data_IF_421459113886
#
_entry.id   IF_421459113886
#
_cell.length_a   1.000
_cell.length_b   1.000
_cell.length_c   1.000
_cell.angle_alpha   90.00
_cell.angle_beta   90.00
_cell.angle_gamma   90.00
#
_symmetry.space_group_name_H-M   'P 1'
#
loop_
_entity.id
_entity.type
_entity.pdbx_description
1 polymer ?
#
# COMPACT_ATOMS: atom_id res chain seq x y z
N UNK A 1 -31.65 -18.94 21.35
CA UNK A 1 -32.40 -17.46 21.45
C UNK A 1 -31.04 -16.76 22.19
N UNK A 2 -30.20 -16.06 22.06
CA UNK A 2 -29.39 -14.80 21.91
C UNK A 2 -28.76 -14.21 21.05
N UNK A 3 -29.54 -12.74 20.70
CA UNK A 3 -28.73 -12.76 19.11
C UNK A 3 -28.15 -11.12 19.49
N UNK A 4 -27.03 -11.50 20.45
CA UNK A 4 -26.53 -9.99 20.88
C UNK A 4 -25.34 -9.88 21.09
N UNK A 5 -24.33 -10.85 21.10
CA UNK A 5 -22.73 -10.99 21.50
C UNK A 5 -21.87 -11.82 20.41
N UNK A 6 -21.63 -11.07 19.12
CA UNK A 6 -20.46 -11.07 18.45
C UNK A 6 -20.27 -9.98 17.63
N UNK A 7 -19.70 -9.10 18.26
CA UNK A 7 -19.24 -7.74 17.55
C UNK A 7 -17.90 -7.23 18.01
N UNK A 8 -16.84 -8.71 17.75
CA UNK A 8 -15.71 -7.79 17.54
C UNK A 8 -14.48 -8.88 16.85
N UNK A 9 -14.67 -8.37 14.94
CA UNK A 9 -13.40 -9.18 14.35
C UNK A 9 -13.35 -7.23 13.17
N UNK A 10 -12.20 -7.17 13.84
CA UNK A 10 -11.08 -6.67 12.76
C UNK A 10 -10.99 -6.46 11.28
N UNK A 11 -10.89 -5.54 11.22
CA UNK A 11 -10.42 -4.78 9.80
C UNK A 11 -9.16 -4.16 9.97
N UNK A 12 -7.43 -5.19 9.07
CA UNK A 12 -6.94 -4.88 8.57
C UNK A 12 -7.15 -3.75 7.40
N UNK A 13 -7.34 -2.70 7.78
CA UNK A 13 -7.54 -1.47 6.70
C UNK A 13 -6.23 -1.38 5.71
N UNK A 14 -6.30 -1.83 4.46
CA UNK A 14 -4.75 -1.17 3.97
C UNK A 14 -5.70 0.38 3.75
N UNK A 15 -5.18 1.26 4.47
CA UNK A 15 -5.85 2.83 4.15
C UNK A 15 -4.88 3.16 3.84
N UNK A 16 -5.01 3.33 2.34
CA UNK A 16 -4.05 4.20 1.71
C UNK A 16 -4.26 5.75 2.52
N UNK A 17 -3.15 6.07 3.91
CA UNK A 17 -3.78 7.18 4.48
C UNK A 17 -2.63 8.49 4.14
N UNK A 18 -3.53 9.06 3.32
CA UNK A 18 -3.31 10.24 3.05
C UNK A 18 -3.81 11.27 3.68
N UNK A 19 -4.00 10.89 5.45
CA UNK A 19 -4.23 11.80 6.59
C UNK A 19 -3.14 12.51 6.73
N UNK A 20 -3.69 14.12 6.39
CA UNK A 20 -2.88 15.15 7.34
C UNK A 20 -3.43 15.51 8.72
N UNK A 21 -2.78 15.71 9.61
CA UNK A 21 -2.76 15.92 10.92
C UNK A 21 -4.11 16.90 10.85
N UNK A 22 -5.30 16.65 11.85
CA UNK A 22 -6.30 17.99 11.94
C UNK A 22 -7.13 17.17 13.18
N UNK A 23 -6.30 17.72 14.49
CA UNK A 23 -7.72 16.96 15.90
C UNK A 23 -8.69 18.28 15.20
N UNK A 24 -9.88 17.82 15.54
CA UNK A 24 -11.36 18.65 15.67
C UNK A 24 -12.27 18.89 16.80
N UNK A 25 -11.63 19.26 17.76
CA UNK A 25 -12.41 19.17 19.31
C UNK A 25 -13.76 19.77 18.67
N UNK A 26 -14.89 19.03 19.44
CA UNK A 26 -16.54 19.04 19.51
C UNK A 26 -16.48 19.97 20.00
N UNK A 27 -17.50 21.06 19.60
CA UNK A 27 -17.81 22.35 20.45
C UNK A 27 -19.41 22.47 20.94
N UNK A 28 -18.88 22.65 22.30
CA UNK A 28 -20.17 22.55 23.33
C UNK A 28 -20.03 23.96 23.54
N UNK A 29 -21.31 24.73 23.95
CA UNK A 29 -21.75 26.01 23.94
C UNK A 29 -21.28 26.37 25.61
N UNK A 30 -20.80 27.25 25.91
CA UNK A 30 -19.81 28.21 26.91
C UNK A 30 -21.53 27.78 27.85
N UNK A 31 -21.58 27.95 29.31
CA UNK A 31 -21.56 28.33 30.73
C UNK A 31 -20.46 28.94 31.30
N UNK A 32 -20.42 30.06 31.53
CA UNK A 32 -19.51 30.76 32.02
C UNK A 32 -19.37 30.68 33.90
N UNK A 33 -19.09 30.36 34.20
CA UNK A 33 -18.04 30.32 35.98
C UNK A 33 -16.85 30.68 36.10
N UNK A 34 -16.87 31.55 36.27
CA UNK A 34 -14.92 32.76 36.74
C UNK A 34 -15.15 32.37 38.49
N UNK A 35 -13.49 31.85 38.21
CA UNK A 35 -12.86 31.33 39.26
C UNK A 35 -11.54 31.44 39.00
N UNK A 36 -10.58 32.25 39.79
CA UNK A 36 -8.86 32.88 39.92
C UNK A 36 -8.28 31.66 40.57
N UNK A 37 -7.47 30.76 39.86
CA UNK A 37 -5.77 30.29 40.06
C UNK A 37 -4.63 30.21 39.17
N UNK A 38 -3.89 30.74 39.73
CA UNK A 38 -2.48 30.80 39.01
C UNK A 38 -1.73 29.81 39.74
N UNK A 39 -1.54 28.78 38.72
CA UNK A 39 -0.27 27.68 38.83
C UNK A 39 0.66 27.96 37.37
N UNK A 40 1.93 27.25 37.49
CA UNK A 40 2.70 27.79 36.43
C UNK A 40 2.68 26.34 35.84
N UNK A 41 3.02 26.73 34.30
CA UNK A 41 2.69 25.84 33.23
C UNK A 41 4.05 25.12 33.25
N UNK A 42 3.42 23.70 32.87
CA UNK A 42 4.42 22.85 32.98
C UNK A 42 4.99 23.16 31.01
N UNK A 43 5.98 23.40 30.88
CA UNK A 43 7.12 23.49 29.49
C UNK A 43 6.94 21.77 29.29
N UNK A 44 6.56 21.33 28.42
CA UNK A 44 6.37 20.08 28.26
C UNK A 44 5.52 19.94 26.69
N UNK A 45 5.82 20.71 25.43
CA UNK A 45 6.03 20.28 24.10
C UNK A 45 6.39 18.94 24.10
N UNK A 46 6.31 17.79 24.08
CA UNK A 46 6.28 16.37 23.30
C UNK A 46 6.46 17.08 21.88
N UNK A 47 7.73 17.44 21.17
CA UNK A 47 7.88 17.03 19.68
C UNK A 47 7.53 15.71 19.75
N UNK A 48 6.85 15.26 18.56
CA UNK A 48 6.39 14.28 18.28
C UNK A 48 7.96 13.88 17.44
N UNK A 49 9.22 13.88 17.89
CA UNK A 49 10.47 13.38 17.31
C UNK A 49 9.80 12.06 16.62
N UNK A 50 9.51 11.96 15.24
CA UNK A 50 9.57 11.38 14.10
C UNK A 50 11.03 9.83 14.48
N UNK A 51 10.90 9.18 15.35
CA UNK A 51 11.63 8.43 15.43
C UNK A 51 12.35 7.78 14.00
N UNK A 52 13.18 8.32 14.09
CA UNK A 52 14.52 7.98 12.52
C UNK A 52 14.32 6.55 12.43
N UNK A 53 13.83 5.80 11.25
CA UNK A 53 14.23 4.42 11.02
C UNK A 53 15.80 4.27 11.18
N UNK A 54 15.57 2.95 11.81
CA UNK A 54 17.64 2.51 11.56
C UNK A 54 17.84 1.67 10.82
N UNK A 55 18.76 1.90 10.17
CA UNK A 55 19.47 0.86 9.20
C UNK A 55 19.58 -0.35 9.51
N UNK A 56 19.10 -1.73 8.30
CA UNK A 56 19.16 -2.94 8.89
C UNK A 56 20.55 -3.91 8.67
N UNK A 57 20.77 -4.21 9.82
CA UNK A 57 22.03 -5.13 10.21
C UNK A 57 22.89 -5.52 8.74
N UNK A 58 22.68 -5.53 7.91
CA UNK A 58 23.42 -6.22 6.95
C UNK A 58 24.05 -4.87 6.15
N UNK A 59 24.41 -3.85 6.66
CA UNK A 59 24.54 -2.90 5.88
C UNK A 59 25.88 -2.74 6.88
N UNK A 60 27.25 -2.20 6.24
CA UNK A 60 27.56 -1.59 4.85
C UNK A 60 27.57 -2.73 3.82
N UNK A 61 27.13 -2.68 2.81
CA UNK A 61 27.08 -3.74 1.44
C UNK A 61 28.48 -3.46 1.15
N UNK A 62 29.38 -4.56 1.11
CA UNK A 62 30.52 -4.90 -0.14
C UNK A 62 30.36 -4.18 -1.41
N UNK A 63 31.62 -3.23 -1.83
CA UNK A 63 31.14 -2.89 -2.86
C UNK A 63 30.96 -3.86 -4.05
N UNK A 64 31.54 -4.65 -4.55
CA UNK A 64 31.15 -5.89 -5.27
C UNK A 64 29.13 -5.84 -5.18
N UNK A 65 28.99 -6.07 -3.63
CA UNK A 65 27.16 -6.14 -3.96
C UNK A 65 26.44 -4.56 -4.39
N UNK A 66 27.29 -3.53 -4.05
CA UNK A 66 26.51 -2.85 -4.02
C UNK A 66 26.36 -2.50 -5.63
N UNK A 67 27.39 -2.77 -6.65
CA UNK A 67 27.67 -2.58 -8.07
C UNK A 67 26.63 -3.36 -8.42
N UNK A 68 26.68 -4.69 -7.71
CA UNK A 68 25.75 -5.92 -8.63
C UNK A 68 23.78 -5.28 -8.83
N UNK A 69 23.64 -4.58 -7.10
CA UNK A 69 22.38 -4.20 -6.70
C UNK A 69 22.22 -3.00 -8.21
N UNK A 70 23.24 -2.10 -8.07
CA UNK A 70 22.70 -0.85 -8.71
C UNK A 70 22.78 -1.34 -10.14
N UNK A 71 23.29 -2.53 -11.08
CA UNK A 71 23.42 -2.55 -12.24
C UNK A 71 21.84 -3.65 -12.28
N UNK A 72 21.05 -4.37 -10.95
CA UNK A 72 20.25 -5.05 -10.95
C UNK A 72 18.86 -3.91 -11.26
N UNK A 73 18.94 -2.94 -10.48
CA UNK A 73 17.93 -1.90 -10.57
C UNK A 73 17.74 -0.65 -11.78
N UNK A 74 19.00 -0.58 -11.94
CA UNK A 74 19.55 -0.35 -13.36
C UNK A 74 18.43 -0.37 -14.54
N UNK A 75 18.80 -1.91 -14.86
CA UNK A 75 18.74 -2.70 -16.08
C UNK A 75 17.17 -2.85 -15.51
N UNK A 76 16.62 -3.03 -14.39
CA UNK A 76 14.90 -2.82 -14.12
C UNK A 76 14.57 -1.99 -14.28
N UNK A 77 14.99 -0.60 -14.35
CA UNK A 77 14.45 0.77 -14.73
C UNK A 77 14.17 0.60 -16.18
N UNK A 78 15.07 0.39 -16.70
CA UNK A 78 15.73 0.47 -18.37
C UNK A 78 14.56 -0.60 -19.30
N UNK A 79 14.27 -2.01 -18.47
CA UNK A 79 13.42 -2.84 -18.58
C UNK A 79 12.09 -2.07 -19.24
N UNK A 80 11.59 -1.90 -17.22
CA UNK A 80 9.99 -1.48 -17.01
C UNK A 80 9.80 -0.28 -17.78
N UNK A 81 10.64 1.16 -17.83
CA UNK A 81 10.30 2.59 -18.55
C UNK A 81 9.71 2.07 -19.74
N UNK A 82 9.75 1.14 -20.28
CA UNK A 82 9.84 0.90 -22.01
C UNK A 82 7.87 0.15 -22.02
N UNK A 83 7.72 -0.25 -20.98
CA UNK A 83 5.90 -0.81 -20.67
C UNK A 83 4.96 0.61 -20.70
N UNK A 84 4.04 0.33 -21.55
CA UNK A 84 3.11 1.39 -21.68
C UNK A 84 2.16 0.96 -21.57
N UNK A 85 2.08 -0.33 -21.22
CA UNK A 85 0.51 -1.17 -20.61
C UNK A 85 1.05 -2.55 -20.21
N UNK A 86 0.81 -3.10 -19.26
CA UNK A 86 0.97 -4.06 -18.51
C UNK A 86 -0.49 -4.71 -17.85
N UNK A 87 -0.57 -6.49 -17.99
CA UNK A 87 -1.73 -6.73 -17.08
C UNK A 87 -0.82 -8.12 -16.75
N UNK A 88 -1.43 -8.17 -15.71
CA UNK A 88 -1.07 -9.84 -14.85
C UNK A 88 -2.31 -10.45 -14.02
N UNK A 89 -2.64 -11.21 -13.79
CA UNK A 89 -3.28 -11.57 -12.83
C UNK A 89 -2.88 -12.36 -11.74
N UNK A 90 -2.73 -11.85 -10.59
CA UNK A 90 -2.24 -12.47 -9.26
C UNK A 90 -3.28 -13.39 -8.55
N UNK A 91 -2.10 -14.43 -7.72
CA UNK A 91 -2.18 -14.87 -6.51
C UNK A 91 -1.78 -14.22 -5.12
N UNK A 92 -2.56 -14.20 -4.22
CA UNK A 92 -2.38 -13.72 -2.72
C UNK A 92 -2.34 -14.84 -1.58
N UNK A 93 -1.59 -15.08 -0.82
CA UNK A 93 -1.96 -15.46 0.71
C UNK A 93 -1.31 -14.63 1.52
N UNK A 94 -2.56 -14.19 2.18
CA UNK A 94 -2.01 -13.39 3.82
C UNK A 94 -1.87 -14.48 5.21
N UNK A 95 -0.75 -14.80 5.09
CA UNK A 95 -0.62 -15.23 6.74
C UNK A 95 -1.21 -14.42 7.94
N UNK A 96 -1.44 -14.39 9.06
CA UNK A 96 -1.74 -13.54 10.05
C UNK A 96 -2.03 -14.40 11.43
N UNK A 97 -0.80 -14.28 12.50
CA UNK A 97 -0.43 -15.54 13.16
C UNK A 97 -1.28 -14.88 14.24
N UNK A 98 -1.72 -13.71 14.60
CA UNK A 98 -2.52 -12.83 15.61
C UNK A 98 -3.80 -13.43 15.74
N UNK A 99 -4.08 -13.38 14.59
CA UNK A 99 -5.68 -14.21 14.50
C UNK A 99 -6.13 -14.50 13.35
N UNK A 100 -5.45 -15.00 13.00
CA UNK A 100 -5.35 -16.21 11.71
C UNK A 100 -4.74 -17.83 12.21
N UNK A 101 -4.61 -18.67 11.47
CA UNK A 101 -4.10 -20.17 11.92
C UNK A 101 -2.96 -19.82 12.14
N UNK A 102 -2.10 -20.84 13.09
CA UNK A 102 -0.62 -20.29 13.11
C UNK A 102 0.48 -20.99 12.38
N UNK A 103 0.12 -21.73 11.22
CA UNK A 103 0.75 -22.21 10.71
C UNK A 103 0.25 -22.33 9.04
N UNK A 104 -0.42 -21.51 9.03
CA UNK A 104 -0.87 -21.67 7.28
C UNK A 104 -1.75 -20.02 7.28
N UNK A 105 -2.11 -19.96 5.85
CA UNK A 105 -2.38 -18.83 5.31
C UNK A 105 -4.14 -18.72 5.94
N UNK A 106 -4.62 -17.63 6.16
CA UNK A 106 -6.08 -16.91 6.75
C UNK A 106 -6.72 -16.70 5.60
N UNK A 107 -6.07 -16.20 4.10
CA UNK A 107 -7.07 -15.56 3.79
C UNK A 107 -6.18 -16.20 2.20
N UNK A 108 -6.35 -16.58 0.98
CA UNK A 108 -6.40 -16.62 -0.40
C UNK A 108 -6.96 -15.99 -1.13
N UNK A 109 -6.55 -15.28 -1.91
CA UNK A 109 -7.13 -14.45 -2.83
C UNK A 109 -6.23 -14.57 -4.80
N UNK A 110 -7.89 -14.68 -5.13
CA UNK A 110 -6.57 -14.02 -6.84
C UNK A 110 -7.69 -12.77 -7.51
N UNK A 111 -6.69 -12.58 -8.18
CA UNK A 111 -7.27 -11.14 -8.66
C UNK A 111 -6.76 -10.43 -9.62
N UNK A 112 -7.01 -9.52 -10.36
CA UNK A 112 -5.92 -8.46 -11.87
C UNK A 112 -5.43 -7.48 -10.93
N UNK A 113 -4.32 -7.59 -11.95
CA UNK A 113 -3.57 -6.17 -11.63
C UNK A 113 -3.11 -5.46 -13.11
N UNK A 114 -3.47 -4.44 -13.17
CA UNK A 114 -3.78 -3.73 -14.66
C UNK A 114 -2.99 -2.17 -14.51
N UNK A 115 -1.51 -2.10 -15.23
CA UNK A 115 -1.27 -0.41 -15.47
C UNK A 115 -1.06 0.28 -16.96
N UNK A 116 -1.05 1.41 -16.79
CA UNK A 116 -1.46 2.34 -18.62
C UNK A 116 -0.29 3.24 -18.11
N UNK A 117 0.82 3.62 -19.16
CA UNK A 117 1.20 4.91 -18.98
C UNK A 117 0.30 5.69 -19.60
N UNK A 118 0.01 7.71 -18.61
CA UNK A 118 0.98 7.45 -17.70
C UNK A 118 0.09 7.07 -16.43
N UNK A 119 0.51 6.65 -15.45
CA UNK A 119 -0.35 6.58 -14.00
C UNK A 119 -1.81 5.90 -14.00
N UNK A 120 -1.66 5.06 -15.03
CA UNK A 120 -2.97 4.43 -14.87
C UNK A 120 -3.05 2.97 -13.79
N UNK A 121 -3.73 2.85 -12.99
CA UNK A 121 -3.65 1.12 -12.81
C UNK A 121 -5.39 0.92 -12.47
N UNK A 122 -5.25 -0.71 -12.27
CA UNK A 122 -6.23 -1.41 -11.46
C UNK A 122 -5.79 -2.11 -10.75
N UNK A 123 -6.22 -2.46 -9.64
CA UNK A 123 -5.78 -3.67 -8.41
C UNK A 123 -7.43 -4.14 -7.66
N UNK A 124 -7.82 -5.16 -8.51
CA UNK A 124 -9.46 -5.88 -8.06
C UNK A 124 -8.96 -7.46 -7.68
N UNK A 125 -9.30 -7.46 -6.50
CA UNK A 125 -9.74 -8.92 -5.91
C UNK A 125 -10.97 -9.53 -6.61
N UNK A 126 -10.86 -10.43 -7.03
CA UNK A 126 -12.22 -10.98 -7.86
C UNK A 126 -12.72 -12.25 -6.79
N UNK A 127 -11.84 -12.94 -5.68
CA UNK A 127 -12.35 -13.87 -5.04
C UNK A 127 -11.33 -13.88 -3.90
N UNK A 128 -12.16 -14.34 -2.78
CA UNK A 128 -11.53 -14.56 -0.95
C UNK A 128 -11.98 -15.98 -0.67
N UNK A 129 -11.26 -16.43 -0.65
CA UNK A 129 -11.03 -17.91 0.25
C UNK A 129 -10.59 -17.33 1.69
N UNK A 130 -11.11 -17.65 2.77
CA UNK A 130 -10.83 -17.43 4.34
C UNK A 130 -10.91 -18.93 5.34
N UNK A 131 -9.80 -19.17 5.67
CA UNK A 131 -9.80 -20.10 6.69
C UNK A 131 -10.78 -20.45 7.18
N UNK A 132 -11.53 -21.52 7.61
CA UNK A 132 -12.31 -22.25 8.11
C UNK A 132 -11.62 -23.60 8.89
N UNK A 133 -11.65 -23.45 10.31
CA UNK A 133 -10.87 -24.22 11.14
C UNK A 133 -11.56 -25.76 11.08
N UNK A 134 -10.67 -26.70 11.71
CA UNK A 134 -11.79 -27.83 11.48
C UNK A 134 -12.61 -27.64 13.21
N UNK A 135 -13.52 -28.70 12.64
CA UNK A 135 -14.50 -29.33 13.72
C UNK A 135 -14.42 -30.47 14.00
N UNK A 136 -15.21 -30.58 15.23
CA UNK A 136 -15.31 -32.77 15.13
C UNK A 136 -16.16 -33.36 13.88
N UNK A 137 -16.09 -32.96 12.89
CA UNK A 137 -17.22 -33.26 12.18
C UNK A 137 -16.32 -32.98 10.47
N UNK A 138 -15.77 -31.81 10.51
CA UNK A 138 -14.80 -31.72 9.49
C UNK A 138 -13.34 -30.76 9.38
N UNK A 139 -12.75 -31.45 8.32
CA UNK A 139 -11.54 -30.90 7.70
C UNK A 139 -11.46 -29.10 7.81
N UNK A 140 -9.87 -29.04 8.39
CA UNK A 140 -9.64 -27.17 8.10
C UNK A 140 -9.96 -27.33 6.67
N UNK A 141 -10.55 -26.14 6.11
CA UNK A 141 -10.68 -26.05 4.71
C UNK A 141 -10.77 -24.54 4.32
N UNK A 142 -11.19 -24.16 2.91
CA UNK A 142 -10.97 -22.71 2.48
C UNK A 142 -12.27 -22.52 1.74
N UNK A 143 -12.76 -21.13 2.08
CA UNK A 143 -14.04 -21.43 1.75
C UNK A 143 -14.44 -19.71 1.21
N UNK A 144 -15.36 -19.26 0.14
CA UNK A 144 -15.88 -18.81 0.01
C UNK A 144 -16.65 -17.90 1.14
N UNK A 145 -16.96 -16.78 1.72
CA UNK A 145 -17.78 -16.58 2.85
C UNK A 145 -18.87 -15.33 2.04
N UNK A 146 -20.27 -15.67 1.98
CA UNK A 146 -21.05 -14.67 0.94
C UNK A 146 -20.76 -13.30 1.93
N UNK A 147 -20.93 -12.40 1.01
CA UNK A 147 -20.41 -10.58 1.26
C UNK A 147 -19.07 -10.41 1.61
N UNK A 148 -18.22 -11.26 1.59
CA UNK A 148 -16.67 -10.82 1.86
C UNK A 148 -16.08 -10.45 0.23
N UNK A 149 -15.96 -9.12 0.35
CA UNK A 149 -15.12 -8.18 -0.92
C UNK A 149 -13.85 -8.42 -0.76
N UNK A 150 -12.85 -8.83 -1.48
CA UNK A 150 -11.64 -8.02 -2.06
C UNK A 150 -11.36 -6.55 -2.43
N UNK A 151 -10.14 -6.10 -2.27
CA UNK A 151 -9.64 -4.57 -2.61
C UNK A 151 -10.01 -4.37 -3.92
N UNK A 152 -10.53 -3.73 -4.13
CA UNK A 152 -10.68 -2.95 -5.29
C UNK A 152 -10.78 -1.34 -5.58
N UNK A 153 -9.60 -0.68 -6.20
CA UNK A 153 -9.06 0.73 -6.72
C UNK A 153 -8.80 0.55 -8.16
N UNK A 154 -8.75 1.72 -8.70
CA UNK A 154 -8.48 1.60 -9.94
C UNK A 154 -8.17 3.35 -9.93
N UNK A 155 -7.31 3.62 -11.34
CA UNK A 155 -6.55 5.09 -10.80
C UNK A 155 -6.62 5.29 -12.36
N UNK A 156 -7.08 6.61 -12.48
CA UNK A 156 -7.45 7.27 -13.68
C UNK A 156 -6.45 7.78 -14.11
N UNK A 157 -5.35 8.35 -13.67
CA UNK A 157 -4.12 9.49 -13.85
C UNK A 157 -4.20 10.81 -12.80
N UNK A 158 -5.61 10.85 -12.21
CA UNK A 158 -5.91 12.13 -11.71
C UNK A 158 -6.57 11.84 -9.89
N UNK A 159 -7.15 10.99 -10.39
CA UNK A 159 -8.14 10.55 -9.01
C UNK A 159 -7.79 9.13 -8.93
N UNK A 160 -7.76 8.43 -7.60
CA UNK A 160 -8.07 7.13 -6.70
C UNK A 160 -9.15 6.78 -6.42
N UNK A 161 -9.88 6.04 -6.94
CA UNK A 161 -11.57 5.27 -6.98
C UNK A 161 -11.17 3.86 -5.84
N UNK A 162 -11.48 4.07 -4.44
CA UNK A 162 -11.83 2.62 -4.34
C UNK A 162 -13.35 2.56 -3.38
N UNK A 163 -13.42 0.81 -3.77
CA UNK A 163 -14.89 0.54 -3.52
C UNK A 163 -14.72 0.23 -1.78
N UNK A 164 -15.14 0.96 -1.08
CA UNK A 164 -15.75 0.59 0.42
C UNK A 164 -17.12 -0.16 0.83
N UNK A 165 -16.88 -1.50 0.68
CA UNK A 165 -17.85 -2.09 0.67
C UNK A 165 -18.75 -2.79 1.65
N UNK A 166 -17.64 -2.41 2.92
CA UNK A 166 -18.51 -2.45 4.36
C UNK A 166 -19.16 -1.31 4.71
N UNK A 167 -18.93 0.16 3.97
CA UNK A 167 -19.38 1.25 4.22
C UNK A 167 -20.96 1.41 3.01
N UNK A 168 -20.86 0.83 1.74
CA UNK A 168 -21.37 1.20 0.92
C UNK A 168 -21.11 2.45 -0.15
N UNK A 169 -19.53 2.72 0.05
CA UNK A 169 -18.98 4.05 -0.48
C UNK A 169 -18.15 3.62 -1.79
N UNK A 170 -18.67 4.64 -2.85
CA UNK A 170 -17.23 4.68 -3.30
C UNK A 170 -16.29 6.04 -3.24
N UNK A 171 -15.14 5.72 -2.81
CA UNK A 171 -14.24 7.28 -2.41
C UNK A 171 -13.57 7.22 -3.89
N UNK A 172 -13.38 8.50 -4.00
CA UNK A 172 -12.76 8.98 -4.52
C UNK A 172 -11.86 10.47 -4.07
N UNK A 173 -10.42 9.72 -4.29
CA UNK A 173 -9.29 10.60 -3.78
C UNK A 173 -8.69 11.44 -4.82
N UNK A 174 -8.93 12.83 -4.83
CA UNK A 174 -8.31 13.60 -5.81
C UNK A 174 -6.71 13.76 -5.80
N UNK A 175 -5.94 13.56 -6.73
CA UNK A 175 -4.64 13.38 -6.58
C UNK A 175 -4.62 14.75 -7.00
N UNK A 176 -3.26 15.25 -6.17
CA UNK A 176 -2.62 16.65 -6.34
C UNK A 176 -2.37 17.14 -7.38
N UNK A 177 -2.48 18.19 -8.17
CA UNK A 177 -1.60 18.31 -9.09
C UNK A 177 0.21 17.80 -9.96
N UNK A 178 1.01 18.23 -8.35
CA UNK A 178 2.10 17.77 -8.31
C UNK A 178 2.18 16.16 -8.50
N UNK A 179 1.22 15.43 -8.36
CA UNK A 179 1.29 14.25 -8.54
C UNK A 179 0.55 13.31 -9.83
N UNK A 180 0.12 13.84 -10.27
CA UNK A 180 -0.74 13.53 -11.49
C UNK A 180 0.16 13.11 -12.39
N UNK A 181 0.07 12.05 -12.76
CA UNK A 181 0.83 11.29 -13.54
C UNK A 181 2.07 10.92 -13.25
N UNK A 182 2.35 10.67 -11.76
CA UNK A 182 3.63 10.34 -10.85
C UNK A 182 3.57 9.10 -9.80
N UNK A 183 2.48 9.01 -9.36
CA UNK A 183 1.72 8.72 -8.03
C UNK A 183 1.52 7.07 -7.67
N UNK A 184 1.06 6.34 -8.52
CA UNK A 184 1.15 4.88 -8.20
C UNK A 184 2.18 4.24 -7.82
N UNK A 185 3.29 4.81 -9.28
CA UNK A 185 4.51 4.27 -8.76
C UNK A 185 5.02 4.64 -7.16
N UNK A 186 4.42 5.79 -6.53
CA UNK A 186 4.85 5.96 -5.10
C UNK A 186 3.89 5.60 -3.97
N UNK A 187 3.09 4.61 -4.35
CA UNK A 187 1.95 3.58 -3.84
C UNK A 187 2.64 2.89 -3.01
N UNK A 188 1.98 2.16 -2.03
CA UNK A 188 2.97 1.11 -0.91
C UNK A 188 3.48 0.25 -1.58
N UNK A 189 3.24 -0.11 -2.65
CA UNK A 189 3.82 -1.41 -3.84
C UNK A 189 4.44 -0.68 -4.79
N UNK A 190 5.38 0.55 -5.29
CA UNK A 190 5.76 1.23 -5.96
C UNK A 190 6.50 -0.13 -6.98
N UNK A 191 7.23 -1.38 -6.95
CA UNK A 191 7.76 -2.41 -7.10
C UNK A 191 7.05 -3.13 -8.75
N UNK A 192 5.60 -2.66 -8.31
CA UNK A 192 4.90 -3.62 -9.70
C UNK A 192 5.16 -2.51 -11.20
N UNK A 193 5.05 -1.23 -11.03
CA UNK A 193 5.13 -0.26 -12.53
C UNK A 193 5.90 0.49 -12.12
N UNK A 194 6.79 0.96 -13.53
CA UNK A 194 8.27 1.91 -13.38
C UNK A 194 8.86 2.26 -12.36
N UNK A 195 9.73 1.20 -11.55
CA UNK A 195 10.57 1.94 -10.60
C UNK A 195 11.61 2.40 -10.99
N UNK A 196 11.68 3.74 -10.94
CA UNK A 196 13.32 4.38 -10.93
C UNK A 196 14.30 3.92 -9.85
N UNK A 197 15.63 3.28 -10.45
CA UNK A 197 16.59 2.70 -9.47
C UNK A 197 16.86 4.01 -8.58
N UNK A 198 17.20 5.46 -9.16
CA UNK A 198 17.74 6.11 -7.21
C UNK A 198 16.24 6.26 -6.83
N UNK A 199 14.98 6.12 -7.09
CA UNK A 199 13.95 6.08 -6.60
C UNK A 199 13.83 5.18 -5.30
N UNK A 200 14.22 4.11 -5.80
CA UNK A 200 14.21 2.88 -4.71
C UNK A 200 15.61 2.68 -3.93
N UNK A 201 16.41 3.45 -4.98
CA UNK A 201 17.71 3.60 -3.41
C UNK A 201 17.83 4.89 -2.28
N UNK A 202 16.56 5.66 -2.56
CA UNK A 202 16.29 6.63 -2.10
C UNK A 202 15.46 6.37 -0.90
N UNK A 203 14.55 5.78 -1.14
CA UNK A 203 13.67 5.04 -0.22
C UNK A 203 13.88 4.17 0.54
N UNK A 204 14.88 3.20 0.35
CA UNK A 204 14.59 1.32 1.06
C UNK A 204 16.49 1.15 0.46
N UNK A 205 16.82 0.63 1.68
CA UNK A 205 18.19 -0.26 2.12
C UNK A 205 17.53 -1.21 1.36
N UNK A 206 18.36 -1.69 0.00
CA UNK A 206 18.06 -2.93 -0.50
C UNK A 206 19.34 -3.77 -0.58
N UNK A 207 18.72 -5.11 -0.84
CA UNK A 207 20.06 -6.42 -1.09
C UNK A 207 19.41 -7.41 -1.65
N UNK A 208 20.59 -7.91 -2.12
CA UNK A 208 20.23 -9.30 -2.87
C UNK A 208 20.07 -10.32 -2.41
N UNK A 209 19.24 -11.74 -2.52
CA UNK A 209 18.78 -12.79 -1.70
C UNK A 209 18.41 -13.42 -1.83
N UNK A 210 18.64 -14.33 -3.46
CA UNK A 210 18.73 -14.88 -4.33
C UNK A 210 19.02 -15.99 -3.79
N UNK A 211 18.31 -17.36 -3.37
CA UNK A 211 19.54 -18.37 -3.15
C UNK A 211 20.29 -18.95 -3.93
N UNK A 212 21.02 -19.74 -3.58
CA UNK A 212 22.51 -20.11 -4.75
C UNK A 212 21.63 -21.56 -5.46
N UNK A 213 20.54 -22.28 -5.41
CA UNK A 213 19.61 -23.08 -6.11
C UNK A 213 18.49 -22.35 -6.86
N UNK A 214 18.76 -21.67 -6.82
CA UNK A 214 17.48 -20.70 -7.62
C UNK A 214 18.40 -20.34 -8.90
N UNK A 215 17.36 -20.77 -10.20
CA UNK A 215 18.26 -20.25 -11.43
C UNK A 215 17.03 -19.23 -12.28
N UNK A 216 17.39 -18.09 -12.89
CA UNK A 216 16.35 -17.66 -13.88
C UNK A 216 15.52 -16.74 -13.23
N UNK A 217 15.71 -16.36 -11.54
CA UNK A 217 15.47 -15.54 -11.17
C UNK A 217 16.57 -14.68 -10.16
N UNK A 218 15.96 -13.17 -9.78
CA UNK A 218 16.59 -12.26 -9.00
C UNK A 218 15.47 -11.98 -8.00
N UNK A 219 16.19 -12.11 -6.23
CA UNK A 219 15.66 -11.67 -5.33
C UNK A 219 16.33 -10.60 -4.65
N UNK A 220 15.23 -9.45 -4.23
CA UNK A 220 15.74 -8.28 -3.54
C UNK A 220 14.83 -8.03 -2.62
N UNK A 221 15.66 -8.06 -1.46
CA UNK A 221 14.95 -7.77 -0.30
C UNK A 221 15.35 -5.97 0.05
N UNK A 222 14.12 -5.25 0.42
CA UNK A 222 14.23 -4.06 0.70
C UNK A 222 13.48 -3.67 1.94
N UNK A 223 14.23 -2.63 2.53
CA UNK A 223 13.82 -2.24 4.22
C UNK A 223 13.51 -1.12 3.71
N UNK A 224 12.45 -0.25 4.54
CA UNK A 224 12.19 1.04 4.34
C UNK A 224 13.00 2.48 4.87
N UNK A 225 13.70 3.32 3.94
CA UNK A 225 13.95 4.10 5.09
C UNK A 225 13.42 5.76 5.65
N UNK A 226 11.92 5.37 5.24
CA UNK A 226 10.74 6.78 5.52
C UNK A 226 10.08 6.22 6.64
N UNK A 227 10.10 6.52 7.80
CA UNK A 227 8.96 6.76 8.70
C UNK A 227 7.78 6.22 7.90
N UNK A 228 7.09 7.14 6.57
CA UNK A 228 6.19 6.93 6.13
C UNK A 228 6.03 5.50 5.23
N UNK A 229 7.14 4.82 4.62
CA UNK A 229 7.00 3.67 3.93
C UNK A 229 7.22 2.57 4.99
N UNK A 230 7.54 3.47 6.48
CA UNK A 230 7.62 1.53 7.19
C UNK A 230 6.85 2.36 8.59
N UNK A 231 5.71 3.06 8.45
CA UNK A 231 4.05 3.01 8.84
C UNK A 231 3.47 1.63 8.09
N UNK A 232 3.70 1.10 7.23
CA UNK A 232 3.00 0.27 5.81
C UNK A 232 3.70 -1.10 6.45
N UNK A 233 4.50 -1.57 6.39
CA UNK A 233 5.68 -2.57 5.52
C UNK A 233 6.68 -2.58 6.72
N UNK A 234 7.31 -3.44 6.95
CA UNK A 234 8.64 -3.91 7.76
C UNK A 234 9.49 -4.12 6.74
N UNK A 235 9.83 -4.84 5.78
CA UNK A 235 10.37 -4.76 4.62
C UNK A 235 9.76 -5.53 3.46
N UNK A 236 10.41 -5.93 2.04
CA UNK A 236 9.62 -6.16 1.08
C UNK A 236 10.13 -7.33 0.43
N UNK A 237 10.16 -8.46 -0.30
CA UNK A 237 11.04 -9.33 -0.94
C UNK A 237 10.45 -8.87 -2.36
N UNK A 238 10.98 -8.88 -3.17
CA UNK A 238 11.10 -8.93 -4.85
C UNK A 238 11.25 -10.01 -5.22
N UNK A 239 10.79 -10.57 -6.45
CA UNK A 239 11.18 -11.54 -7.11
C UNK A 239 10.72 -11.23 -8.68
N UNK A 240 12.39 -11.22 -9.32
CA UNK A 240 12.10 -10.75 -10.80
C UNK A 240 12.57 -12.00 -11.48
N UNK A 241 11.69 -12.20 -12.43
CA UNK A 241 12.02 -13.08 -13.45
C UNK A 241 13.19 -12.89 -14.74
N UNK A 242 14.31 -13.38 -14.62
CA UNK A 242 15.27 -13.16 -15.42
C UNK A 242 15.08 -13.11 -16.83
N UNK A 243 14.56 -13.69 -17.14
CA UNK A 243 13.69 -13.46 -18.90
C UNK A 243 13.32 -12.59 -19.20
N UNK A 244 12.13 -12.52 -18.62
CA UNK A 244 11.22 -10.90 -18.85
C UNK A 244 11.62 -9.51 -18.24
N UNK A 245 12.41 -10.10 -17.11
CA UNK A 245 12.67 -9.10 -15.86
C UNK A 245 11.49 -8.35 -15.74
N UNK A 246 10.26 -8.64 -15.25
CA UNK A 246 9.20 -8.38 -14.63
C UNK A 246 8.83 -9.15 -12.72
N UNK A 247 8.03 -8.28 -12.07
CA UNK A 247 8.28 -9.01 -11.14
C UNK A 247 7.37 -10.35 -11.52
N UNK A 248 7.63 -11.48 -10.53
CA UNK A 248 7.01 -12.85 -10.54
C UNK A 248 6.13 -13.11 -9.45
N UNK A 249 6.84 -12.24 -8.41
CA UNK A 249 6.02 -12.61 -7.35
C UNK A 249 7.04 -11.62 -6.13
N UNK A 250 6.00 -11.65 -4.84
CA UNK A 250 6.67 -10.24 -4.08
C UNK A 250 5.91 -11.02 -2.32
N UNK A 251 6.58 -10.26 -1.00
CA UNK A 251 6.48 -10.75 0.21
C UNK A 251 6.80 -9.36 0.79
N UNK A 252 5.09 -8.84 1.08
CA UNK A 252 5.31 -8.08 2.33
C UNK A 252 5.32 -8.46 3.66
N UNK A 253 6.68 -8.27 4.51
CA UNK A 253 6.18 -8.65 5.86
C UNK A 253 5.63 -7.13 6.83
N UNK A 254 4.72 -7.90 7.48
CA UNK A 254 4.11 -7.09 8.63
C UNK A 254 4.75 -6.15 8.95
N UNK A 255 4.81 -4.98 9.72
CA UNK A 255 5.57 -4.49 10.76
C UNK A 255 5.53 -5.34 11.72
N UNK A 256 4.71 -6.07 12.35
CA UNK A 256 4.86 -6.89 13.55
C UNK A 256 5.77 -8.41 13.38
N UNK A 257 5.71 -8.62 11.97
CA UNK A 257 6.77 -9.91 11.49
C UNK A 257 7.84 -9.94 12.52
N UNK A 258 8.19 -11.04 12.69
CA UNK A 258 9.21 -11.65 14.34
C UNK A 258 9.58 -13.00 13.65
N UNK A 259 10.66 -13.35 12.43
CA UNK A 259 11.04 -14.55 12.10
C UNK A 259 10.76 -15.77 13.54
N UNK A 260 10.03 -16.81 13.06
CA UNK A 260 9.76 -17.94 14.50
C UNK A 260 8.95 -17.69 15.80
N UNK A 261 8.29 -15.96 15.40
CA UNK A 261 7.49 -15.77 16.31
C UNK A 261 5.98 -15.33 16.07
N UNK A 262 6.28 -14.46 15.21
CA UNK A 262 5.04 -13.94 13.96
C UNK A 262 5.77 -13.40 13.02
N UNK A 263 4.98 -15.07 11.90
CA UNK A 263 5.03 -14.86 10.46
C UNK A 263 4.16 -14.01 9.72
N UNK A 264 3.50 -13.24 10.26
CA UNK A 264 2.60 -12.65 9.06
C UNK A 264 2.96 -11.67 8.30
N UNK A 265 2.61 -11.80 7.13
CA UNK A 265 2.87 -11.36 5.73
C UNK A 265 2.19 -11.98 4.73
N UNK A 266 2.23 -11.32 3.48
CA UNK A 266 1.34 -11.53 2.08
C UNK A 266 2.30 -11.64 1.46
N UNK A 267 1.78 -12.47 0.81
CA UNK A 267 2.93 -13.51 -0.85
C UNK A 267 1.83 -13.12 -1.81
N UNK A 268 2.34 -12.47 -2.90
CA UNK A 268 2.06 -12.47 -3.82
C UNK A 268 2.82 -13.45 -5.44
N UNK A 269 1.88 -13.85 -5.95
CA UNK A 269 2.50 -14.74 -7.16
C UNK A 269 1.59 -13.78 -8.60
N UNK A 270 2.43 -13.49 -9.40
CA UNK A 270 1.98 -12.97 -10.35
C UNK A 270 1.98 -13.69 -12.02
N UNK A 271 0.88 -14.02 -12.64
CA UNK A 271 0.97 -14.95 -13.55
C UNK A 271 0.32 -13.90 -15.14
N UNK A 272 0.37 -14.50 -15.60
CA UNK A 272 0.26 -14.26 -17.17
C UNK A 272 0.27 -13.10 -17.43
N UNK A 273 1.78 -12.68 -17.36
CA UNK A 273 2.17 -11.34 -17.22
C UNK A 273 2.77 -11.14 -18.68
N UNK A 274 1.80 -10.01 -19.29
CA UNK A 274 1.90 -9.39 -20.79
C UNK A 274 2.05 -7.97 -20.53
N UNK A 275 2.59 -7.37 -21.26
CA UNK A 275 3.59 -6.54 -21.68
C UNK A 275 3.08 -5.73 -23.02
N UNK A 276 2.45 -4.22 -23.52
CA UNK A 276 2.76 -3.71 -24.80
C UNK A 276 1.64 -4.61 -25.98
N UNK A 277 0.70 -5.68 -25.24
CA UNK A 277 0.24 -6.22 -26.38
C UNK A 277 -0.48 -5.99 -27.66
N UNK A 278 -0.84 -6.63 -28.68
CA UNK A 278 -0.99 -5.50 -30.02
C UNK A 278 -2.23 -5.15 -29.98
N UNK A 279 -2.75 -4.10 -30.61
CA UNK A 279 -3.78 -3.26 -29.79
C UNK A 279 -4.66 -3.09 -31.22
N UNK A 280 -3.95 -4.02 -32.77
CA UNK A 280 -4.86 -3.91 -33.53
C UNK A 280 -6.93 -4.17 -33.66
N UNK A 281 -6.92 -5.16 -32.61
CA UNK A 281 -8.59 -5.91 -32.25
C UNK A 281 -8.31 -5.27 -31.53
N UNK A 282 -7.92 -5.01 -30.47
CA UNK A 282 -8.18 -3.85 -29.05
C UNK A 282 -8.25 -2.53 -29.57
N UNK A 283 -8.18 -2.21 -30.83
CA UNK A 283 -8.93 -0.78 -31.01
C UNK A 283 -10.13 -0.07 -30.87
N UNK A 284 -10.98 -1.13 -30.31
CA UNK A 284 -12.39 -1.30 -29.72
C UNK A 284 -12.47 -0.29 -28.11
N UNK A 285 -11.29 -0.35 -28.07
CA UNK A 285 -10.53 -0.07 -26.38
C UNK A 285 -11.53 -0.66 -24.78
N UNK A 286 -11.97 -2.03 -24.96
CA UNK A 286 -12.15 -1.69 -23.78
C UNK A 286 -11.00 -2.12 -22.46
N UNK A 287 -9.49 -2.55 -23.05
CA UNK A 287 -8.96 -2.18 -22.22
C UNK A 287 -8.56 -1.10 -21.04
N UNK A 288 -8.64 0.47 -21.26
CA UNK A 288 -8.54 1.27 -21.02
C UNK A 288 -9.99 1.88 -20.21
N UNK A 289 -11.05 1.16 -20.42
CA UNK A 289 -12.17 1.29 -19.50
C UNK A 289 -12.01 0.41 -18.04
N UNK A 290 -10.99 -0.37 -18.13
CA UNK A 290 -10.38 -0.53 -16.75
C UNK A 290 -9.92 0.48 -15.98
N UNK A 291 -9.72 1.67 -16.36
CA UNK A 291 -9.34 2.43 -15.59
C UNK A 291 -10.15 3.89 -15.39
N UNK A 292 -11.51 3.89 -16.10
CA UNK A 292 -12.20 4.74 -15.85
C UNK A 292 -13.15 4.78 -14.28
N UNK A 293 -13.80 6.25 -14.16
CA UNK A 293 -14.17 6.14 -12.94
C UNK A 293 -15.23 4.63 -12.59
N UNK A 294 -15.30 3.98 -11.72
CA UNK A 294 -15.84 2.78 -11.61
C UNK A 294 -17.50 2.75 -11.17
N UNK A 295 -18.28 1.97 -11.85
CA UNK A 295 -19.85 2.12 -11.48
C UNK A 295 -20.33 2.68 -10.15
N UNK A 296 -20.90 3.53 -9.75
CA UNK A 296 -21.48 3.44 -8.23
C UNK A 296 -22.30 2.89 -8.35
N UNK A 297 -22.41 1.37 -7.19
CA UNK A 297 -23.36 1.10 -7.38
C UNK A 297 -25.10 1.79 -6.43
N UNK A 298 -26.50 0.79 -7.23
CA UNK A 298 -27.55 1.34 -6.67
C UNK A 298 -27.66 1.03 -5.23
N UNK A 299 -27.83 2.70 -4.46
CA UNK A 299 -27.93 2.72 -3.24
C UNK A 299 -26.85 2.96 -2.34
N UNK A 300 -25.67 3.09 -3.32
CA UNK A 300 -24.42 3.55 -2.48
C UNK A 300 -23.95 5.12 -2.53
N UNK A 301 -23.28 5.18 -1.81
CA UNK A 301 -22.57 7.09 -1.58
C UNK A 301 -21.69 7.32 -2.28
N UNK A 302 -21.34 8.00 -3.42
CA UNK A 302 -19.70 8.38 -3.18
C UNK A 302 -19.45 9.47 -2.92
N UNK A 303 -18.20 9.35 -1.62
CA UNK A 303 -17.58 10.25 -1.03
C UNK A 303 -16.14 10.84 -1.79
N UNK A 304 -15.85 12.44 -2.42
CA UNK A 304 -14.75 13.13 -3.12
C UNK A 304 -13.98 13.35 -1.74
N UNK A 305 -12.77 13.14 -1.44
CA UNK A 305 -11.87 13.63 -0.66
C UNK A 305 -10.92 14.70 -1.46
N UNK A 306 -10.91 16.03 -1.53
CA UNK A 306 -9.95 17.06 -2.21
C UNK A 306 -8.75 16.61 -2.16
N UNK A 307 -8.01 16.99 -3.06
CA UNK A 307 -5.98 16.61 -3.25
C UNK A 307 -5.93 17.36 -1.63
N UNK A 308 -5.00 16.63 -0.84
CA UNK A 308 -5.00 18.43 0.30
C UNK A 308 -3.44 19.33 -0.87
N UNK A 309 -4.39 20.13 -0.23
CA UNK A 309 -3.95 21.34 -0.39
C UNK A 309 -2.53 21.83 0.29
N UNK A 310 -1.22 21.98 -0.18
CA UNK A 310 -0.03 22.38 0.45
C UNK A 310 -0.33 23.74 1.14
N UNK A 311 -0.85 23.59 2.12
CA UNK A 311 -1.02 24.64 3.46
C UNK A 311 0.58 25.37 3.07
N UNK A 312 0.02 26.52 2.65
CA UNK A 312 0.59 27.99 2.53
C UNK A 312 1.41 27.83 3.85
N UNK A 313 3.40 28.14 4.17
CA UNK A 313 3.31 28.23 5.34
C UNK A 313 2.94 29.83 5.23
N UNK A 314 2.39 29.85 6.97
CA UNK A 314 1.99 31.39 7.53
C UNK A 314 3.20 31.57 7.58
N UNK A 315 3.50 32.58 7.06
CA UNK A 315 4.26 33.56 7.66
C UNK A 315 3.94 34.27 8.33
N UNK A 316 5.22 33.86 9.57
CA UNK A 316 5.04 34.62 10.74
C UNK A 316 4.67 36.45 10.39
N UNK A 317 4.21 37.23 10.56
CA UNK A 317 3.66 38.64 10.74
C UNK A 317 4.05 38.91 11.52
N UNK A 318 5.36 39.20 12.05
CA UNK A 318 6.20 40.05 13.13
C UNK A 318 4.80 41.19 12.97
N UNK A 319 4.31 41.70 14.42
CA UNK A 319 3.76 43.14 14.56
C UNK A 319 5.20 44.01 14.83
N UNK A 320 5.69 45.00 13.95
CA UNK A 320 5.91 45.98 14.11
C UNK A 320 5.62 46.77 15.36
N UNK A 321 6.32 47.23 16.33
CA UNK A 321 6.30 47.78 17.67
C UNK A 321 5.92 49.04 17.09
N UNK A 322 5.19 49.93 18.17
CA UNK A 322 4.71 51.03 17.87
C UNK A 322 5.97 52.12 18.36
N UNK A 323 6.49 53.59 17.65
CA UNK A 323 7.36 54.34 18.46
C UNK A 323 6.65 55.34 18.88
N UNK A 324 7.55 55.38 19.80
CA UNK A 324 7.91 56.33 21.26
C UNK A 324 6.46 56.21 22.78
#
# INVERSE_FOLDING_TARGET
MDLRQMKQLQSMVVLLIVASCCWGQQLQPQTQVQQRQTAPSPQGATQNDAQAVQPPSFLPLSPKHAEYIQRVLLHWQNHTEKIDHYRSDFERWQFDTVYGPRNTFKTYSTGKVRFADPDKGLFRVEKVLTFQPATAQTKATYKEIPGTHGENWVCDGTNIFEYDYLNQRLIQQVLPEALQGKNIINGPLPFLFGCNAQDIMNRFWVRAITPQNVQGEIWLEAFPKTAYDASNYQKVHIIINNKDFLPKGMVIFDRSYLKGKNHSRTVFNFKDREINFATTLEKLNPFYRNFYEPELPSGWKKVVNAAPTAQSTRQANTPNGPPR
#
